data_IF_030462124429
#
_entry.id   IF_030462124429
#
_cell.length_a   1.000
_cell.length_b   1.000
_cell.length_c   1.000
_cell.angle_alpha   90.00
_cell.angle_beta   90.00
_cell.angle_gamma   90.00
#
_symmetry.space_group_name_H-M   'P 1'
#
loop_
_entity.id
_entity.type
_entity.pdbx_description
1 polymer ?
#
# COMPACT_ATOMS: atom_id res chain seq x y z
N UNK A 1 3.31 -16.55 1.01
CA UNK A 1 5.12 -17.47 1.64
C UNK A 1 4.69 -18.53 0.14
N UNK A 2 5.63 -17.54 -0.67
CA UNK A 2 5.54 -19.01 -1.37
C UNK A 2 6.92 -20.20 -1.15
N UNK A 3 6.20 -21.10 -0.37
CA UNK A 3 6.72 -22.73 -0.44
C UNK A 3 5.98 -24.06 -0.82
N UNK A 4 6.82 -23.64 -1.89
CA UNK A 4 6.25 -24.58 -2.86
C UNK A 4 7.59 -25.73 -3.18
N UNK A 5 7.40 -27.04 -3.23
CA UNK A 5 8.38 -27.78 -3.78
C UNK A 5 8.69 -28.19 -5.10
N UNK A 6 7.63 -26.65 -5.98
CA UNK A 6 7.97 -26.75 -7.56
C UNK A 6 8.96 -26.80 -7.81
N UNK A 7 9.25 -27.48 -8.92
CA UNK A 7 9.88 -28.05 -10.08
C UNK A 7 10.59 -26.49 -10.99
N UNK A 8 9.56 -25.95 -11.24
CA UNK A 8 9.97 -24.47 -11.77
C UNK A 8 10.35 -23.81 -10.76
N UNK A 9 9.80 -23.46 -9.80
CA UNK A 9 10.59 -22.37 -8.52
C UNK A 9 11.55 -22.53 -8.38
N UNK A 10 12.17 -23.97 -7.82
CA UNK A 10 13.79 -24.72 -7.94
C UNK A 10 14.48 -24.14 -8.53
N UNK A 11 14.20 -24.36 -10.31
CA UNK A 11 15.36 -24.24 -11.11
C UNK A 11 15.19 -22.50 -11.11
N UNK A 12 14.00 -21.76 -11.08
CA UNK A 12 14.46 -20.55 -10.83
C UNK A 12 15.38 -19.53 -9.76
N UNK A 13 15.18 -20.58 -9.05
CA UNK A 13 15.65 -20.40 -7.62
C UNK A 13 17.31 -20.52 -7.84
N UNK A 14 18.24 -21.57 -8.36
CA UNK A 14 18.96 -22.16 -8.75
C UNK A 14 19.97 -21.47 -9.50
N UNK A 15 19.06 -21.05 -11.07
CA UNK A 15 19.64 -19.96 -11.85
C UNK A 15 19.86 -18.46 -11.02
N UNK A 16 19.28 -18.09 -10.57
CA UNK A 16 19.38 -16.86 -9.46
C UNK A 16 20.69 -16.66 -8.66
N UNK A 17 20.42 -18.36 -8.27
CA UNK A 17 21.99 -18.45 -7.52
C UNK A 17 23.44 -18.57 -8.24
N UNK A 18 23.06 -18.99 -9.41
CA UNK A 18 24.49 -19.49 -9.75
C UNK A 18 24.79 -17.68 -11.02
N UNK A 19 23.70 -17.37 -11.74
CA UNK A 19 24.37 -16.14 -12.84
C UNK A 19 24.06 -15.09 -12.03
N UNK A 20 23.49 -14.72 -10.43
CA UNK A 20 23.22 -13.35 -10.11
C UNK A 20 24.01 -13.39 -9.00
N UNK A 21 24.09 -14.85 -8.04
CA UNK A 21 24.36 -14.79 -6.83
C UNK A 21 23.18 -14.54 -5.62
N UNK A 22 22.26 -14.81 -6.51
CA UNK A 22 21.22 -13.80 -5.18
C UNK A 22 20.99 -15.24 -4.20
N UNK A 23 21.05 -15.28 -3.26
CA UNK A 23 20.36 -16.42 -2.24
C UNK A 23 18.94 -16.94 -2.11
N UNK A 24 18.46 -18.11 -1.86
CA UNK A 24 17.07 -18.18 -2.24
C UNK A 24 16.46 -17.86 -1.06
N UNK A 25 16.70 -17.67 -0.21
CA UNK A 25 16.37 -16.50 1.04
C UNK A 25 15.93 -15.25 0.66
N UNK A 26 16.64 -14.75 0.26
CA UNK A 26 16.54 -13.15 0.06
C UNK A 26 15.53 -13.22 -1.25
N UNK A 27 15.69 -13.63 -2.35
CA UNK A 27 14.48 -13.90 -3.56
C UNK A 27 13.17 -14.32 -2.33
N UNK A 28 12.62 -15.24 -1.72
CA UNK A 28 11.74 -15.59 -0.99
C UNK A 28 11.01 -14.17 -0.39
N UNK A 29 12.16 -13.89 0.24
CA UNK A 29 11.83 -12.50 0.93
C UNK A 29 11.17 -11.80 0.74
N UNK A 30 11.88 -11.11 -0.73
CA UNK A 30 12.01 -10.47 -1.26
C UNK A 30 10.53 -10.58 -2.44
N UNK A 31 10.08 -11.79 -3.14
CA UNK A 31 8.99 -12.20 -3.28
C UNK A 31 7.49 -11.57 -2.63
N UNK A 32 7.54 -12.19 -1.30
CA UNK A 32 6.83 -12.21 -0.35
C UNK A 32 6.38 -10.96 0.08
N UNK A 33 7.42 -9.70 0.10
CA UNK A 33 7.52 -8.48 0.72
C UNK A 33 6.77 -7.69 -0.50
N UNK A 34 7.15 -7.94 -1.45
CA UNK A 34 6.73 -7.27 -2.44
C UNK A 34 4.81 -7.43 -2.76
N UNK A 35 4.81 -8.59 -2.83
CA UNK A 35 3.38 -9.01 -2.81
C UNK A 35 2.42 -8.21 -1.14
N UNK A 36 3.22 -8.33 -0.07
CA UNK A 36 2.49 -7.76 1.19
C UNK A 36 2.36 -6.29 1.00
N UNK A 37 3.35 -5.70 0.51
CA UNK A 37 3.50 -4.10 0.29
C UNK A 37 2.39 -3.61 -0.79
N UNK A 38 2.43 -4.75 -1.74
CA UNK A 38 1.26 -4.56 -3.21
C UNK A 38 -0.27 -4.53 -2.49
N UNK A 39 -0.63 -5.09 -1.68
CA UNK A 39 -1.53 -5.71 -1.06
C UNK A 39 -1.93 -4.41 -0.38
N UNK A 40 -0.82 -4.09 0.62
CA UNK A 40 -0.65 -2.50 1.66
C UNK A 40 -1.65 -1.23 0.78
N UNK A 41 -0.63 -1.20 -0.53
CA UNK A 41 -1.26 -0.39 -1.12
C UNK A 41 -2.28 0.33 -1.81
N UNK A 42 -2.90 -1.11 -2.09
CA UNK A 42 -4.69 -1.24 -2.31
C UNK A 42 -5.47 0.10 -1.23
N UNK A 43 -5.14 0.28 -0.38
CA UNK A 43 -6.04 0.45 0.61
C UNK A 43 -5.73 2.37 1.05
N UNK A 44 -5.10 2.90 0.30
CA UNK A 44 -5.00 4.09 0.03
C UNK A 44 -4.90 4.60 -1.24
N UNK A 45 -5.96 5.37 -1.51
CA UNK A 45 -5.87 5.83 -3.19
C UNK A 45 -5.94 7.47 -3.52
N UNK A 46 -6.41 8.12 -2.55
CA UNK A 46 -6.57 9.45 -2.17
C UNK A 46 -5.83 10.15 -1.15
N UNK A 47 -5.34 11.46 -1.42
CA UNK A 47 -4.79 12.16 -0.19
C UNK A 47 -5.55 12.28 1.33
N UNK A 48 -6.92 12.21 0.48
CA UNK A 48 -8.23 12.05 1.49
C UNK A 48 -8.75 11.39 2.08
N UNK A 49 -8.24 9.91 1.85
CA UNK A 49 -8.61 8.30 2.40
C UNK A 49 -7.64 7.89 3.09
N UNK A 50 -8.06 7.29 4.28
CA UNK A 50 -7.42 6.79 5.74
C UNK A 50 -7.85 5.22 5.47
N UNK A 51 -7.04 4.30 6.19
CA UNK A 51 -7.38 3.11 6.26
C UNK A 51 -6.09 2.81 7.23
N UNK A 52 -6.79 1.46 7.55
CA UNK A 52 -5.82 0.60 8.58
C UNK A 52 -5.43 -0.73 8.08
N UNK A 53 -4.23 -0.72 8.27
CA UNK A 53 -3.39 -1.63 7.58
C UNK A 53 -2.59 -2.47 8.65
N UNK A 54 -2.84 -4.05 8.74
CA UNK A 54 -2.67 -5.08 10.27
C UNK A 54 -1.31 -6.11 9.15
N UNK A 55 -0.14 -6.03 9.67
CA UNK A 55 0.59 -7.19 9.62
C UNK A 55 0.79 -7.86 10.55
N UNK A 56 -0.07 -9.04 10.46
CA UNK A 56 -0.65 -10.24 11.64
C UNK A 56 0.42 -11.05 11.30
N UNK A 57 1.99 -11.04 11.90
CA UNK A 57 2.65 -11.66 11.76
C UNK A 57 4.15 -11.31 12.46
N UNK A 58 4.56 -11.95 13.23
CA UNK A 58 5.69 -11.62 13.86
C UNK A 58 6.98 -11.59 13.30
N UNK A 59 7.03 -12.35 11.95
CA UNK A 59 7.99 -11.76 11.17
C UNK A 59 7.90 -10.96 10.71
N UNK A 60 7.10 -9.94 10.41
CA UNK A 60 7.54 -8.68 10.14
C UNK A 60 7.95 -7.38 11.14
N UNK A 61 8.09 -7.76 12.29
CA UNK A 61 9.21 -7.16 13.80
C UNK A 61 10.42 -7.07 13.63
N UNK A 62 11.07 -8.26 12.61
CA UNK A 62 11.99 -8.27 12.24
C UNK A 62 12.73 -7.52 11.33
N UNK A 63 13.65 -6.47 11.53
CA UNK A 63 14.77 -5.55 11.08
C UNK A 63 14.48 -5.72 9.65
N UNK A 64 15.12 -6.93 9.05
CA UNK A 64 15.56 -7.86 7.57
C UNK A 64 14.13 -7.69 6.39
N UNK A 65 13.04 -8.12 7.11
CA UNK A 65 11.85 -7.38 6.29
C UNK A 65 11.20 -6.75 6.64
N UNK A 66 11.37 -5.52 7.81
CA UNK A 66 10.92 -4.30 7.68
C UNK A 66 11.63 -3.42 6.38
N UNK A 67 12.65 -3.51 6.22
CA UNK A 67 13.65 -2.57 5.83
C UNK A 67 13.34 -3.05 4.16
N UNK A 68 12.64 -4.21 4.08
CA UNK A 68 12.12 -4.32 2.59
C UNK A 68 10.80 -4.07 2.45
N UNK A 69 10.02 -3.20 2.82
CA UNK A 69 8.66 -2.71 2.83
C UNK A 69 9.31 -1.00 1.82
N UNK A 70 8.57 -0.91 1.21
CA UNK A 70 8.91 0.66 0.12
C UNK A 70 8.80 1.89 1.30
N UNK A 71 9.52 2.79 1.91
CA UNK A 71 9.75 3.68 2.27
C UNK A 71 8.57 4.52 3.25
N UNK A 72 7.40 4.80 1.73
CA UNK A 72 6.34 5.41 2.30
C UNK A 72 5.11 4.29 3.26
N UNK A 73 5.60 3.42 3.34
CA UNK A 73 4.95 2.56 4.64
C UNK A 73 5.76 2.21 5.88
N UNK A 74 7.16 1.96 5.61
CA UNK A 74 8.08 1.88 6.61
C UNK A 74 7.95 3.14 7.80
N UNK A 75 7.84 4.45 7.09
CA UNK A 75 8.11 5.23 8.00
C UNK A 75 6.69 5.42 9.14
N UNK A 76 5.50 4.58 8.81
CA UNK A 76 4.50 4.89 9.90
C UNK A 76 4.50 4.02 10.51
N UNK A 77 5.67 2.52 10.45
CA UNK A 77 5.71 1.71 11.08
C UNK A 77 6.75 2.18 12.28
N UNK A 78 6.07 2.99 13.55
CA UNK A 78 7.03 3.00 14.67
C UNK A 78 7.41 1.86 15.22
N UNK A 79 8.30 1.94 16.65
CA UNK A 79 8.59 0.97 17.37
C UNK A 79 7.41 0.54 18.08
N UNK A 80 6.46 1.43 18.34
CA UNK A 80 5.33 1.12 19.72
C UNK A 80 4.15 0.63 18.89
N UNK A 81 4.53 0.34 17.34
CA UNK A 81 3.41 0.01 16.88
C UNK A 81 4.16 -1.61 16.36
N UNK A 82 4.81 -1.84 16.78
CA UNK A 82 5.72 -3.14 16.45
C UNK A 82 5.19 -4.77 17.81
N UNK A 83 5.12 -5.81 17.23
CA UNK A 83 4.51 -6.43 18.47
C UNK A 83 3.78 -6.56 19.01
N UNK A 84 2.69 -5.74 18.86
CA UNK A 84 1.29 -5.35 19.62
C UNK A 84 0.42 -6.80 19.92
N UNK A 85 -0.07 -6.70 21.01
CA UNK A 85 -1.18 -7.39 21.12
C UNK A 85 -2.39 -7.42 20.71
N UNK A 86 -3.72 -8.15 20.65
CA UNK A 86 -4.74 -8.14 20.01
C UNK A 86 -5.52 -6.65 20.52
N UNK A 87 -5.33 -6.56 22.08
CA UNK A 87 -6.10 -5.66 22.98
C UNK A 87 -5.78 -4.16 22.61
N UNK A 88 -4.18 -4.25 22.53
CA UNK A 88 -3.41 -2.79 22.76
C UNK A 88 -3.70 -2.47 20.77
N UNK A 89 -3.44 -3.18 20.05
CA UNK A 89 -4.01 -3.49 18.17
C UNK A 89 -5.43 -2.60 18.02
N UNK A 90 -6.65 -3.06 18.68
CA UNK A 90 -7.78 -2.58 18.60
C UNK A 90 -7.76 -1.13 19.56
N UNK A 91 -7.22 -0.58 20.43
CA UNK A 91 -7.09 0.39 20.43
C UNK A 91 -6.89 1.59 20.17
N UNK A 92 -5.72 0.90 19.48
CA UNK A 92 -5.41 2.06 18.27
C UNK A 92 -5.75 2.16 17.29
N UNK A 93 -6.41 0.97 16.75
CA UNK A 93 -6.88 1.07 14.99
C UNK A 93 -8.72 2.23 15.71
N UNK A 94 -9.49 1.89 16.75
CA UNK A 94 -10.20 2.27 16.92
C UNK A 94 -9.84 4.60 17.17
N UNK A 95 -9.17 4.25 18.21
CA UNK A 95 -8.35 5.72 18.02
C UNK A 95 -8.20 6.51 17.02
N UNK A 96 -7.49 5.76 15.84
CA UNK A 96 -6.78 6.71 14.73
C UNK A 96 -7.54 6.23 13.90
N UNK A 97 -9.23 5.97 13.58
CA UNK A 97 -10.66 5.77 12.90
C UNK A 97 -11.28 6.98 13.65
N UNK A 98 -11.32 7.37 14.70
CA UNK A 98 -12.13 8.25 15.63
C UNK A 98 -11.31 9.45 15.09
N UNK A 99 -9.63 9.92 15.38
CA UNK A 99 -9.33 11.22 14.91
C UNK A 99 -9.47 11.26 13.44
N UNK A 100 -9.51 10.62 12.56
CA UNK A 100 -9.05 10.88 11.48
C UNK A 100 -10.50 10.65 10.26
N UNK A 101 -11.71 10.44 11.20
CA UNK A 101 -13.10 10.86 11.28
C UNK A 101 -13.68 12.09 10.78
N UNK A 102 -12.52 13.16 11.83
CA UNK A 102 -12.78 14.66 12.15
C UNK A 102 -13.24 15.14 10.83
N UNK A 103 -13.42 16.09 10.79
CA UNK A 103 -13.70 17.07 9.09
C UNK A 103 -12.52 18.04 9.59
N UNK A 104 -11.59 17.42 8.12
CA UNK A 104 -10.67 18.42 8.12
C UNK A 104 -10.34 19.58 7.16
N UNK A 105 -9.37 20.74 7.11
CA UNK A 105 -9.64 21.55 5.85
C UNK A 105 -8.88 20.96 5.03
N UNK A 106 -8.37 20.06 4.94
CA UNK A 106 -8.42 19.43 3.40
C UNK A 106 -9.15 18.57 2.85
N UNK A 107 -10.21 18.25 3.49
CA UNK A 107 -11.03 17.43 2.95
C UNK A 107 -12.28 18.89 2.38
N UNK A 108 -12.39 19.91 2.35
CA UNK A 108 -12.88 20.93 2.08
C UNK A 108 -12.44 20.80 0.33
N UNK A 109 -13.33 20.04 0.08
CA UNK A 109 -14.23 20.23 -1.67
C UNK A 109 -12.44 19.77 -2.54
N UNK A 110 -12.25 18.89 -3.35
CA UNK A 110 -12.41 19.32 -4.78
C UNK A 110 -13.96 20.06 -5.06
N UNK A 111 -13.33 21.14 -5.24
CA UNK A 111 -14.76 22.07 -6.13
C UNK A 111 -15.13 21.57 -7.27
N UNK A 112 -16.36 20.87 -7.38
CA UNK A 112 -17.42 20.65 -8.36
C UNK A 112 -16.72 22.14 -8.84
N UNK A 113 -16.01 22.18 -10.23
CA UNK A 113 -16.22 23.44 -11.00
C UNK A 113 -17.37 23.27 -11.45
N UNK A 114 -18.54 24.78 -10.76
CA UNK A 114 -19.63 24.79 -11.49
C UNK A 114 -19.30 24.33 -13.51
N UNK A 115 -20.21 23.49 -13.92
CA UNK A 115 -19.74 23.04 -15.31
C UNK A 115 -19.54 24.69 -16.25
N UNK A 116 -18.36 24.67 -17.16
CA UNK A 116 -18.37 26.03 -17.68
C UNK A 116 -19.20 26.56 -18.73
N UNK A 117 -19.96 27.78 -18.80
CA UNK A 117 -21.12 28.18 -19.30
C UNK A 117 -20.53 27.57 -20.99
N UNK A 118 -20.57 26.58 -21.57
CA UNK A 118 -20.94 26.43 -23.02
C UNK A 118 -21.60 27.21 -23.91
N UNK A 119 -21.23 28.58 -24.18
CA UNK A 119 -21.56 29.18 -25.26
C UNK A 119 -22.12 28.55 -26.47
N UNK A 120 -22.54 27.69 -27.04
CA UNK A 120 -22.79 27.24 -28.36
C UNK A 120 -22.62 28.23 -29.55
N UNK A 121 -21.34 27.89 -29.92
CA UNK A 121 -20.92 28.47 -30.58
C UNK A 121 -20.80 27.60 -32.00
N UNK A 122 -22.03 28.26 -32.85
CA UNK A 122 -23.19 27.06 -33.97
C UNK A 122 -24.84 27.14 -34.20
N UNK A 123 -25.47 28.03 -34.55
CA UNK A 123 -26.04 28.22 -35.55
C UNK A 123 -25.71 28.89 -36.74
N UNK A 124 -25.09 27.88 -37.88
CA UNK A 124 -25.08 27.80 -38.95
C UNK A 124 -26.30 28.02 -39.81
N UNK A 125 -26.41 29.32 -39.71
CA UNK A 125 -27.63 29.86 -40.86
C UNK A 125 -26.97 29.44 -42.14
N UNK A 126 -27.68 28.25 -42.96
CA UNK A 126 -27.40 28.19 -44.22
C UNK A 126 -27.81 29.22 -45.26
N UNK A 127 -26.58 29.49 -45.64
CA UNK A 127 -27.00 30.65 -46.71
C UNK A 127 -28.01 30.34 -47.89
N UNK A 128 -29.18 30.94 -47.85
CA UNK A 128 -30.22 31.16 -48.96
C UNK A 128 -30.98 29.83 -49.37
#
# INVERSE_FOLDING_TARGET
FQYTESRVLKARLRFLAEKYQIREDDFLVFDAMRQAAQCAGRVIRNKNDYGIVIFADKRFTRAKLRSKLPKWIAQFLSVDSLDLDLGTAIAEARTFLLDMAQPSVAKSRVEEKPPENYEFIGSRTAPE
#
